data_IF_612220742092
#
_entry.id   IF_612220742092
#
_cell.length_a   1.000
_cell.length_b   1.000
_cell.length_c   1.000
_cell.angle_alpha   90.00
_cell.angle_beta   90.00
_cell.angle_gamma   90.00
#
_symmetry.space_group_name_H-M   'P 1'
#
loop_
_entity.id
_entity.type
_entity.pdbx_description
1 polymer ?
#
# COMPACT_ATOMS: atom_id res chain seq x y z
N UNK A 1 22.89 -6.47 18.14
CA UNK A 1 21.90 -5.95 19.74
C UNK A 1 22.32 -4.09 19.28
N UNK A 2 23.25 -4.02 19.25
CA UNK A 2 23.39 -1.96 19.79
C UNK A 2 23.39 -0.85 18.94
N UNK A 3 23.24 -1.28 17.73
CA UNK A 3 22.85 -0.35 16.73
C UNK A 3 20.84 -0.30 16.84
N UNK A 4 20.21 -1.48 17.35
CA UNK A 4 18.70 -1.35 17.01
C UNK A 4 18.00 -0.17 18.47
N UNK A 5 19.07 -0.18 19.32
CA UNK A 5 18.56 -0.11 20.65
C UNK A 5 18.63 1.53 20.57
N UNK A 6 20.23 1.71 19.94
CA UNK A 6 20.23 3.17 19.77
C UNK A 6 18.93 3.82 18.84
N UNK A 7 18.74 3.26 17.66
CA UNK A 7 18.00 3.75 16.62
C UNK A 7 16.54 4.14 17.47
N UNK A 8 15.69 3.25 18.62
CA UNK A 8 14.95 3.28 19.11
C UNK A 8 15.00 4.50 20.29
N UNK A 9 16.21 4.60 21.14
CA UNK A 9 16.14 5.56 21.94
C UNK A 9 16.58 7.24 21.30
N UNK A 10 16.65 7.06 19.68
CA UNK A 10 16.76 8.79 19.22
C UNK A 10 15.13 9.19 18.47
N UNK A 11 14.59 8.15 18.46
CA UNK A 11 13.18 8.26 17.89
C UNK A 11 12.51 8.45 19.06
N UNK A 12 12.76 7.75 20.37
CA UNK A 12 11.66 7.54 21.24
C UNK A 12 12.07 8.52 22.40
N UNK A 13 12.98 9.24 22.35
CA UNK A 13 13.37 9.78 23.89
C UNK A 13 12.86 11.26 23.95
N UNK A 14 12.40 12.17 22.99
CA UNK A 14 11.75 13.14 22.39
C UNK A 14 10.19 13.03 22.21
N UNK A 15 9.44 13.42 23.53
CA UNK A 15 7.55 13.24 22.76
C UNK A 15 7.41 14.17 21.78
N UNK A 16 8.28 15.48 21.24
CA UNK A 16 7.89 15.50 19.64
C UNK A 16 8.05 14.77 18.91
N UNK A 17 9.63 13.97 18.79
CA UNK A 17 10.12 13.34 17.96
C UNK A 17 9.12 12.25 17.69
N UNK A 18 8.94 11.59 19.28
CA UNK A 18 7.79 10.45 19.04
C UNK A 18 7.05 10.62 18.20
N UNK A 19 5.98 11.46 18.56
CA UNK A 19 4.50 12.09 18.18
C UNK A 19 5.12 12.37 16.77
N UNK A 20 5.93 13.41 15.90
CA UNK A 20 6.51 13.42 14.23
C UNK A 20 6.54 12.21 14.02
N UNK A 21 7.43 11.20 14.49
CA UNK A 21 7.52 10.13 14.03
C UNK A 21 6.80 8.67 13.90
N UNK A 22 5.36 8.96 14.69
CA UNK A 22 4.64 8.11 14.64
C UNK A 22 3.89 8.65 13.44
N UNK A 23 3.01 10.14 13.16
CA UNK A 23 2.58 10.57 12.16
C UNK A 23 3.13 9.96 10.55
N UNK A 24 4.32 10.35 10.42
CA UNK A 24 5.42 9.80 9.43
C UNK A 24 5.05 8.18 9.21
N UNK A 25 5.79 7.29 10.07
CA UNK A 25 5.31 6.47 9.86
C UNK A 25 4.14 5.60 9.80
N UNK A 26 2.90 6.35 10.27
CA UNK A 26 1.14 6.08 9.82
C UNK A 26 1.41 6.47 8.15
N UNK A 27 1.87 7.47 7.99
CA UNK A 27 1.16 7.72 6.45
C UNK A 27 2.48 6.95 5.28
N UNK A 28 3.48 6.41 5.67
CA UNK A 28 4.43 5.21 4.51
C UNK A 28 3.52 4.04 5.19
N UNK A 29 3.41 3.98 6.27
CA UNK A 29 2.80 2.59 6.75
C UNK A 29 1.39 2.11 5.89
N UNK A 30 0.53 3.19 5.69
CA UNK A 30 -0.78 3.58 4.89
C UNK A 30 -0.85 2.83 3.40
N UNK A 31 0.51 4.15 2.56
CA UNK A 31 1.02 3.56 1.38
C UNK A 31 1.50 2.54 1.12
N UNK A 32 1.93 1.96 2.13
CA UNK A 32 3.26 0.45 1.42
C UNK A 32 1.77 -0.71 1.79
N UNK A 33 0.55 -0.30 3.12
CA UNK A 33 -0.38 -0.97 3.62
C UNK A 33 -1.04 -1.70 2.35
N UNK A 34 -1.56 0.16 1.36
CA UNK A 34 -2.37 -0.35 0.49
C UNK A 34 -2.21 -0.76 -0.97
N UNK A 35 -0.80 -0.47 -1.20
CA UNK A 35 -0.10 -0.88 -2.59
C UNK A 35 -0.26 -2.19 -2.41
N UNK A 36 0.34 -3.10 -0.81
CA UNK A 36 0.78 -4.22 -0.94
C UNK A 36 -0.69 -5.18 -0.64
N UNK A 37 -1.40 -4.98 0.06
CA UNK A 37 -2.43 -5.14 -0.35
C UNK A 37 -3.27 -5.75 -1.53
N UNK A 38 -3.74 -4.48 -2.37
CA UNK A 38 -4.05 -4.25 -3.62
C UNK A 38 -3.49 -5.55 -4.87
N UNK A 39 -2.04 -5.51 -4.56
CA UNK A 39 -1.06 -6.08 -4.74
C UNK A 39 -1.57 -8.25 -4.64
N UNK A 40 -1.92 -8.01 -3.57
CA UNK A 40 -2.15 -9.61 -3.40
C UNK A 40 -3.51 -9.96 -3.18
N UNK A 41 -4.60 -9.21 -3.15
CA UNK A 41 -6.07 -9.04 -3.89
C UNK A 41 -6.09 -8.96 -5.38
N UNK A 42 -5.29 -8.37 -6.08
CA UNK A 42 -5.15 -8.76 -7.30
C UNK A 42 -4.38 -10.11 -7.90
N UNK A 43 -3.36 -10.73 -7.20
CA UNK A 43 -2.60 -12.12 -7.17
C UNK A 43 -3.46 -13.00 -7.28
N UNK A 44 -4.45 -12.60 -6.25
CA UNK A 44 -5.82 -14.33 -5.72
C UNK A 44 -6.54 -13.74 -6.83
N UNK A 45 -7.12 -12.70 -7.22
CA UNK A 45 -8.41 -12.56 -8.22
C UNK A 45 -7.86 -12.49 -9.30
N UNK A 46 -6.94 -13.11 -9.94
CA UNK A 46 -6.43 -12.46 -11.20
C UNK A 46 -7.36 -13.11 -12.43
N UNK A 47 -7.87 -12.43 -13.04
CA UNK A 47 -8.80 -12.78 -13.98
C UNK A 47 -10.14 -12.64 -14.13
N UNK A 48 -10.51 -12.49 -12.52
CA UNK A 48 -12.10 -12.19 -12.65
C UNK A 48 -12.01 -11.00 -12.10
N UNK A 49 -11.15 -9.92 -11.96
CA UNK A 49 -11.60 -8.14 -11.58
C UNK A 49 -12.04 -8.13 -12.94
N UNK A 50 -12.52 -6.26 -12.65
CA UNK A 50 -13.41 -5.76 -14.26
C UNK A 50 -12.32 -5.47 -14.94
N UNK A 51 -11.09 -4.85 -14.01
CA UNK A 51 -9.42 -4.31 -14.43
C UNK A 51 -9.19 -5.61 -15.54
N UNK A 52 -8.95 -6.94 -14.98
CA UNK A 52 -8.81 -7.96 -16.06
C UNK A 52 -9.72 -8.56 -17.20
N UNK A 53 -11.33 -8.23 -16.98
CA UNK A 53 -12.20 -8.72 -17.98
C UNK A 53 -13.15 -7.62 -19.07
N UNK A 54 -12.94 -6.24 -18.62
CA UNK A 54 -13.17 -5.10 -19.18
C UNK A 54 -12.76 -4.50 -20.48
N UNK A 55 -11.95 -5.37 -21.15
CA UNK A 55 -11.66 -5.05 -22.37
C UNK A 55 -12.73 -5.93 -23.55
N UNK A 56 -12.99 -7.02 -23.15
CA UNK A 56 -14.01 -7.59 -23.82
C UNK A 56 -15.32 -7.24 -23.88
N UNK A 57 -16.23 -6.16 -23.20
CA UNK A 57 -16.90 -5.74 -23.78
C UNK A 57 -16.74 -4.43 -23.95
N UNK A 58 -15.61 -3.28 -23.79
CA UNK A 58 -15.58 -2.07 -24.38
C UNK A 58 -15.50 -2.60 -26.13
N UNK A 59 -14.62 -3.47 -26.60
CA UNK A 59 -14.10 -3.98 -27.76
C UNK A 59 -15.64 -4.08 -28.63
N UNK A 60 -16.44 -4.89 -27.42
CA UNK A 60 -17.82 -5.71 -28.29
C UNK A 60 -18.95 -4.05 -28.47
N UNK A 61 -18.83 -3.36 -27.48
CA UNK A 61 -19.41 -2.22 -28.04
C UNK A 61 -18.94 -1.76 -28.98
N UNK A 62 -17.66 -1.48 -29.67
CA UNK A 62 -17.31 -0.94 -30.55
C UNK A 62 -17.65 -1.85 -32.00
N UNK A 63 -17.24 -2.68 -31.69
CA UNK A 63 -17.93 -3.49 -33.16
C UNK A 63 -19.39 -3.92 -33.09
N UNK A 64 -19.92 -3.94 -32.69
CA UNK A 64 -21.77 -3.44 -32.47
C UNK A 64 -22.15 -1.90 -33.09
N UNK A 65 -21.64 -1.02 -33.10
CA UNK A 65 -21.67 0.50 -33.61
C UNK A 65 -21.21 0.55 -34.80
#
# INVERSE_FOLDING_TARGET
MAGLTVYLSVLFRRNAVFLSSMFVGAFVFEIAFDSISDRIFDSINKGRQWKDIRHRYIQKAEEEE
#
